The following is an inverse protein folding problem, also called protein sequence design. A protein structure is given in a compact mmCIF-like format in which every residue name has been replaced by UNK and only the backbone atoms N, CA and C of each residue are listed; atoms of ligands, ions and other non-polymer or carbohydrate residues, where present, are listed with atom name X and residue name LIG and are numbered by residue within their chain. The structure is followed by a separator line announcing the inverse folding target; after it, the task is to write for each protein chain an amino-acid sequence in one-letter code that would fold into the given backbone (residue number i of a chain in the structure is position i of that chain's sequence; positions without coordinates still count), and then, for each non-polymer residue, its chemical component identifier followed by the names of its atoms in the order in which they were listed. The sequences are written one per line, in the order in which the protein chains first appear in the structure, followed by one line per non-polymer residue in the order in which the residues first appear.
data_IF_296820999159
#
_entry.id   IF_296820999159
#
_cell.length_a   1.000
_cell.length_b   1.000
_cell.length_c   1.000
_cell.angle_alpha   90.00
_cell.angle_beta   90.00
_cell.angle_gamma   90.00
#
_symmetry.space_group_name_H-M   'P 1'
#
loop_
_entity.id
_entity.type
_entity.pdbx_description
1 polymer ?
#
# COMPACT_ATOMS: atom_id res chain seq x y z
N UNK A 1 1.20 28.08 7.03
CA UNK A 1 0.02 27.28 6.32
C UNK A 1 0.15 26.54 5.04
N UNK A 2 0.17 25.06 5.53
CA UNK A 2 0.67 23.77 4.76
C UNK A 2 -0.57 24.06 3.95
N UNK A 3 -0.17 24.40 1.84
CA UNK A 3 -1.02 24.45 0.87
C UNK A 3 -0.86 22.86 0.29
N UNK A 4 -0.53 21.96 0.76
CA UNK A 4 -0.61 20.87 -0.56
C UNK A 4 0.53 19.80 0.32
N UNK A 5 -0.05 18.74 0.84
CA UNK A 5 1.12 17.22 0.92
C UNK A 5 0.04 16.46 0.26
N UNK A 6 1.10 15.91 -0.67
CA UNK A 6 0.62 14.53 -1.65
C UNK A 6 0.63 13.57 -1.28
N UNK A 7 -0.55 12.70 -1.10
CA UNK A 7 0.09 11.37 -0.77
C UNK A 7 -0.18 10.65 -1.27
N UNK A 8 1.43 9.34 -1.79
CA UNK A 8 1.64 8.34 -2.63
C UNK A 8 0.45 7.31 -2.59
N UNK A 9 -0.26 6.54 -2.87
CA UNK A 9 -0.74 5.27 -3.28
C UNK A 9 -0.64 4.28 -4.06
N UNK A 10 -0.65 2.67 -3.42
CA UNK A 10 -0.79 2.03 -4.56
C UNK A 10 -2.07 0.98 -4.59
N UNK A 11 -2.68 0.88 -5.71
CA UNK A 11 -3.89 0.63 -6.23
C UNK A 11 -3.50 -1.04 -6.02
N UNK A 12 -3.92 -2.07 -5.45
CA UNK A 12 -3.66 -3.14 -5.27
C UNK A 12 -5.23 -4.50 -5.45
N UNK A 13 -5.13 -5.05 -6.95
CA UNK A 13 -5.87 -6.02 -7.28
C UNK A 13 -5.76 -7.13 -6.20
N UNK A 14 -6.61 -7.85 -5.34
CA UNK A 14 -6.38 -9.27 -4.90
C UNK A 14 -7.77 -9.94 -5.41
N UNK A 15 -7.53 -11.45 -4.74
CA UNK A 15 -8.50 -11.98 -4.94
C UNK A 15 -9.78 -12.19 -4.26
N UNK A 16 -10.04 -11.04 -3.99
CA UNK A 16 -11.03 -10.77 -2.67
C UNK A 16 -11.68 -8.94 -2.80
N UNK A 17 -10.83 -9.00 -3.78
CA UNK A 17 -11.14 -7.38 -4.07
C UNK A 17 -10.41 -6.31 -4.72
N UNK A 18 -10.19 -4.76 -4.99
CA UNK A 18 -9.75 -4.14 -4.54
C UNK A 18 -9.85 -3.17 -3.59
N UNK A 19 -7.93 -2.69 -3.64
CA UNK A 19 -8.08 -1.92 -1.95
C UNK A 19 -6.78 -0.99 -2.36
N UNK A 20 -6.76 0.47 -1.74
CA UNK A 20 -6.13 0.99 -1.82
C UNK A 20 -5.24 1.75 -1.07
N UNK A 21 -3.90 1.17 -0.86
CA UNK A 21 -2.87 1.24 0.35
C UNK A 21 -2.33 3.08 -0.19
N UNK A 22 -2.35 3.68 1.34
CA UNK A 22 -1.69 4.88 1.12
C UNK A 22 -0.45 4.71 1.77
N UNK A 23 0.35 5.86 0.61
CA UNK A 23 1.73 5.91 1.24
C UNK A 23 2.68 7.38 0.80
N UNK A 24 3.90 6.66 1.34
CA UNK A 24 4.52 7.96 0.17
C UNK A 24 5.44 7.33 -0.63
N UNK A 25 5.88 7.74 -2.09
CA UNK A 25 6.93 8.05 -2.89
C UNK A 25 7.91 8.19 -2.46
N UNK A 26 9.09 8.02 -2.53
CA UNK A 26 10.23 8.40 -2.44
C UNK A 26 11.01 8.28 -3.59
N UNK A 27 12.52 9.31 -3.42
CA UNK A 27 13.06 9.42 -4.73
C UNK A 27 14.45 8.41 -4.30
N UNK A 28 14.66 7.78 -5.78
CA UNK A 28 15.13 6.67 -5.29
C UNK A 28 17.32 6.90 -5.12
N UNK A 29 17.57 6.63 -3.91
CA UNK A 29 18.78 6.82 -3.23
C UNK A 29 19.10 6.33 -1.69
N UNK A 30 20.47 6.00 -1.49
CA UNK A 30 21.03 5.68 -0.66
C UNK A 30 20.15 4.75 0.32
N UNK A 31 19.94 3.75 -0.60
CA UNK A 31 19.40 2.58 0.44
C UNK A 31 17.57 2.58 0.72
N UNK A 32 17.10 4.02 0.54
CA UNK A 32 15.87 4.19 0.90
C UNK A 32 14.70 3.58 0.21
N UNK A 33 13.68 3.08 1.04
CA UNK A 33 12.46 2.34 -0.02
C UNK A 33 12.25 3.53 -0.98
N UNK A 34 11.72 2.79 -2.52
CA UNK A 34 11.12 3.71 -3.59
C UNK A 34 9.75 4.35 -2.89
N UNK A 35 8.92 3.43 -1.86
CA UNK A 35 7.59 3.74 -1.34
C UNK A 35 7.41 3.22 0.42
N UNK A 36 7.03 4.22 0.58
CA UNK A 36 6.59 3.22 2.29
C UNK A 36 4.90 3.42 2.42
N UNK A 37 4.46 2.38 2.76
CA UNK A 37 3.19 1.99 2.55
C UNK A 37 2.71 1.81 3.92
N UNK A 38 1.65 2.67 4.47
CA UNK A 38 1.00 2.77 5.37
C UNK A 38 -0.12 1.51 5.63
N UNK A 39 0.51 0.62 6.80
CA UNK A 39 -0.41 -0.52 6.87
C UNK A 39 -2.63 -0.33 7.40
N UNK A 40 -1.92 0.82 8.16
CA UNK A 40 -2.71 1.70 8.83
C UNK A 40 -3.89 2.16 7.82
N UNK A 41 -3.96 2.41 6.62
CA UNK A 41 -4.68 2.78 5.40
C UNK A 41 -5.57 1.60 5.01
N UNK A 42 -4.98 0.39 5.53
CA UNK A 42 -5.98 -1.07 4.81
C UNK A 42 -6.75 -1.23 5.84
N UNK A 43 -8.34 -0.27 5.24
CA UNK A 43 -9.39 -0.71 6.39
C UNK A 43 -10.29 -1.31 5.52
N UNK A 44 -10.50 -0.61 4.52
CA UNK A 44 -12.07 -1.12 3.58
C UNK A 44 -11.42 -1.03 2.33
N UNK A 45 -12.43 -1.91 1.36
CA UNK A 45 -11.84 -2.48 0.25
C UNK A 45 -12.77 -1.27 -0.94
N UNK A 46 -11.96 -0.92 -1.69
CA UNK A 46 -12.73 0.00 -2.60
C UNK A 46 -13.79 -0.19 -3.95
N UNK A 47 -13.28 -2.06 -4.18
CA UNK A 47 -14.34 -2.99 -4.63
C UNK A 47 -14.09 -4.60 -3.91
N UNK A 48 -15.45 -4.89 -3.22
CA UNK A 48 -16.54 -4.48 -3.20
C UNK A 48 -16.58 -2.87 -2.07
N UNK A 49 -17.50 -2.10 -2.56
CA UNK A 49 -17.14 -0.88 -1.98
C UNK A 49 -17.91 -0.93 -0.34
N UNK A 50 -17.13 -0.53 0.94
CA UNK A 50 -17.36 -0.21 1.87
C UNK A 50 -17.63 -1.53 2.93
N UNK A 51 -17.07 -2.91 3.08
CA UNK A 51 -16.52 -3.91 3.15
C UNK A 51 -15.21 -3.38 3.93
N UNK A 52 -15.16 -3.98 5.74
CA UNK A 52 -13.95 -3.53 5.90
C UNK A 52 -12.89 -4.98 6.03
N UNK A 53 -12.09 -4.46 6.03
CA UNK A 53 -10.49 -5.36 5.78
C UNK A 53 -10.37 -6.16 7.17
N UNK A 54 -10.47 -6.99 7.21
CA UNK A 54 -10.29 -7.99 8.92
C UNK A 54 -8.48 -8.00 8.70
N UNK A 55 -8.08 -8.04 10.45
CA UNK A 55 -6.73 -8.22 10.40
C UNK A 55 -5.99 -9.57 9.74
N UNK A 56 -6.93 -10.32 9.43
CA UNK A 56 -6.08 -11.64 8.77
C UNK A 56 -5.97 -11.20 7.15
N UNK A 57 -6.84 -10.66 6.72
CA UNK A 57 -6.71 -10.11 5.18
C UNK A 57 -5.59 -9.20 5.12
N UNK A 58 -5.54 -8.24 5.86
CA UNK A 58 -4.74 -7.17 5.96
C UNK A 58 -3.02 -7.83 5.88
N UNK A 59 -2.85 -8.65 6.73
CA UNK A 59 -1.53 -9.31 6.76
C UNK A 59 -1.91 -10.33 5.18
N UNK A 60 -2.29 -11.03 4.63
CA UNK A 60 -2.37 -11.66 3.01
C UNK A 60 -2.36 -10.54 2.23
N UNK A 61 -3.03 -8.98 2.33
CA UNK A 61 -2.71 -7.91 1.27
C UNK A 61 -1.51 -7.78 1.62
N UNK A 62 -0.72 -7.43 2.66
CA UNK A 62 0.67 -6.92 2.59
C UNK A 62 1.78 -7.58 2.04
N UNK A 63 1.25 -9.46 2.60
CA UNK A 63 2.37 -10.31 1.73
C UNK A 63 2.31 -10.30 -0.03
N UNK A 64 1.28 -9.92 -0.27
CA UNK A 64 1.13 -9.89 -1.63
C UNK A 64 1.47 -8.47 -2.37
N UNK A 65 1.62 -7.29 -1.62
CA UNK A 65 2.00 -6.13 -1.93
C UNK A 65 3.67 -6.39 -2.10
N UNK A 66 4.52 -6.83 -0.77
CA UNK A 66 5.88 -7.30 -1.48
C UNK A 66 6.30 -8.70 -2.45
N UNK A 67 5.38 -9.10 -2.67
CA UNK A 67 5.94 -10.31 -3.16
C UNK A 67 5.57 -9.40 -4.72
N UNK A 68 4.58 -8.99 -5.36
CA UNK A 68 4.20 -7.98 -6.38
C UNK A 68 5.68 -6.78 -6.61
N UNK A 69 6.37 -6.14 -5.31
CA UNK A 69 6.77 -5.90 -5.70
C UNK A 69 8.10 -5.77 -5.91
N UNK A 70 8.73 -7.29 -5.62
CA UNK A 70 10.02 -7.88 -5.50
C UNK A 70 9.77 -8.32 -7.08
N UNK A 71 9.03 -8.81 -7.28
CA UNK A 71 8.48 -9.04 -8.68
C UNK A 71 9.33 -8.00 -10.33
N UNK A 72 8.58 -6.59 -9.29
CA UNK A 72 9.16 -5.31 -10.31
C UNK A 72 10.16 -4.72 -10.07
N UNK A 73 11.05 -4.98 -8.84
CA UNK A 73 12.31 -4.92 -8.52
C UNK A 73 11.85 -3.71 -7.46
N UNK A 74 10.95 -3.11 -6.98
CA UNK A 74 10.12 -2.24 -6.02
C UNK A 74 10.53 -2.35 -4.50
N UNK A 75 11.33 -1.37 -4.18
CA UNK A 75 11.52 -1.71 -2.21
C UNK A 75 10.31 -0.98 -2.00
N UNK A 76 9.60 -1.85 -1.25
CA UNK A 76 8.50 -1.17 -0.28
C UNK A 76 8.66 -1.13 1.06
N UNK A 77 8.72 -0.43 1.82
CA UNK A 77 8.46 -0.68 3.50
C UNK A 77 7.34 -0.10 3.93
N UNK A 78 6.87 -1.03 5.08
CA UNK A 78 5.16 -0.76 5.71
C UNK A 78 5.40 -0.18 6.57
N UNK A 79 4.61 0.75 7.29
CA UNK A 79 4.74 1.61 8.50
C UNK A 79 3.69 1.37 9.20
#
# INVERSE_FOLDING_TARGET
MIKEIARGHIVLQTEHGTVTILGEALLPGYGSPDFIAYENSINEWDEPKGELIGCDLKKKILRQLLSDAKERNIKIEIE
#
